data_IF_380564697402
#
_entry.id   IF_380564697402
#
_cell.length_a   1.000
_cell.length_b   1.000
_cell.length_c   1.000
_cell.angle_alpha   90.00
_cell.angle_beta   90.00
_cell.angle_gamma   90.00
#
_symmetry.space_group_name_H-M   'P 1'
#
loop_
_entity.id
_entity.type
_entity.pdbx_description
1 polymer ?
#
# COMPACT_ATOMS: atom_id res chain seq x y z
N UNK A 1 -60.99 -12.09 9.00
CA UNK A 1 -60.28 -10.83 9.13
C UNK A 1 -59.30 -10.64 9.42
N UNK A 2 -57.96 -10.57 8.13
CA UNK A 2 -56.60 -10.64 8.27
C UNK A 2 -56.43 -9.35 8.54
N UNK A 3 -55.45 -8.95 9.60
CA UNK A 3 -55.22 -7.73 10.94
C UNK A 3 -53.99 -7.19 9.76
N UNK A 4 -54.24 -6.16 8.39
CA UNK A 4 -53.19 -5.58 8.21
C UNK A 4 -52.33 -4.77 8.95
N UNK A 5 -51.21 -5.15 9.34
CA UNK A 5 -49.84 -4.49 10.22
C UNK A 5 -49.44 -3.12 8.83
N UNK A 6 -49.62 -2.19 10.00
CA UNK A 6 -49.27 -1.01 8.96
C UNK A 6 -47.63 -1.33 9.02
N UNK A 7 -47.20 -1.27 7.66
CA UNK A 7 -45.42 -1.70 7.66
C UNK A 7 -45.21 0.11 8.07
N UNK A 8 -44.66 -0.12 9.36
CA UNK A 8 -44.12 1.43 9.94
C UNK A 8 -42.37 1.08 8.91
N UNK A 9 -42.67 2.32 7.97
CA UNK A 9 -41.34 2.79 7.31
C UNK A 9 -39.96 3.14 8.46
N UNK A 10 -39.19 2.39 8.42
CA UNK A 10 -37.67 2.62 8.82
C UNK A 10 -37.13 4.16 8.24
N UNK A 11 -36.89 5.31 8.96
CA UNK A 11 -36.47 6.19 8.27
C UNK A 11 -35.04 5.85 8.55
N UNK A 12 -34.12 6.32 6.76
CA UNK A 12 -33.40 6.44 6.43
C UNK A 12 -31.59 6.08 7.59
N UNK A 13 -31.87 6.47 8.28
CA UNK A 13 -30.80 6.71 9.31
C UNK A 13 -31.16 5.17 10.43
N UNK A 14 -32.26 4.46 10.51
CA UNK A 14 -32.17 3.47 10.94
C UNK A 14 -31.91 2.46 10.12
N UNK A 15 -32.32 2.37 8.61
CA UNK A 15 -31.41 1.28 7.68
C UNK A 15 -30.72 1.43 7.00
N UNK A 16 -29.73 3.00 7.40
CA UNK A 16 -28.32 2.34 7.55
C UNK A 16 -27.51 2.23 8.81
N UNK A 17 -28.62 2.22 9.82
CA UNK A 17 -27.73 1.54 10.94
C UNK A 17 -27.41 0.32 10.93
N UNK A 18 -28.83 -0.41 10.61
CA UNK A 18 -29.65 -1.18 10.62
C UNK A 18 -28.43 -1.84 9.36
N UNK A 19 -27.57 -1.54 8.27
CA UNK A 19 -27.26 -1.54 7.44
C UNK A 19 -25.56 -1.76 7.72
N UNK A 20 -24.98 -0.76 8.33
CA UNK A 20 -23.19 -0.88 9.04
C UNK A 20 -23.32 -1.70 10.24
N UNK A 21 -24.54 -2.01 10.97
CA UNK A 21 -24.31 -3.35 12.06
C UNK A 21 -24.32 -4.17 11.40
N UNK A 22 -24.17 -5.04 10.32
CA UNK A 22 -24.32 -6.24 9.85
C UNK A 22 -22.71 -6.85 9.91
N UNK A 23 -22.54 -7.63 10.79
CA UNK A 23 -20.91 -7.87 11.05
C UNK A 23 -20.00 -8.54 9.82
N UNK A 24 -20.47 -9.16 9.04
CA UNK A 24 -20.33 -9.09 7.63
C UNK A 24 -19.53 -7.67 7.20
N UNK A 25 -20.06 -6.50 7.25
CA UNK A 25 -19.41 -5.73 6.41
C UNK A 25 -18.82 -5.05 7.83
N UNK A 26 -18.75 -5.29 8.97
CA UNK A 26 -17.86 -4.69 10.16
C UNK A 26 -16.52 -5.33 9.88
N UNK A 27 -16.64 -6.31 10.11
CA UNK A 27 -15.51 -7.13 9.75
C UNK A 27 -14.47 -6.93 8.57
N UNK A 28 -14.76 -7.07 7.70
CA UNK A 28 -14.52 -6.50 6.53
C UNK A 28 -13.90 -5.38 6.44
N UNK A 29 -14.50 -4.24 7.00
CA UNK A 29 -14.15 -3.11 7.06
C UNK A 29 -13.24 -3.16 8.09
N UNK A 30 -13.16 -3.49 9.30
CA UNK A 30 -12.16 -3.91 10.56
C UNK A 30 -10.61 -4.26 9.54
N UNK A 31 -10.76 -5.22 8.98
CA UNK A 31 -9.43 -5.91 7.87
C UNK A 31 -9.06 -5.03 7.25
N UNK A 32 -10.01 -4.49 6.95
CA UNK A 32 -9.22 -3.46 5.49
C UNK A 32 -8.24 -1.90 6.13
N UNK A 33 -9.06 -1.64 7.37
CA UNK A 33 -8.33 -0.59 8.07
C UNK A 33 -7.47 -1.02 8.33
N UNK A 34 -7.34 -2.37 9.27
CA UNK A 34 -5.83 -2.76 9.89
C UNK A 34 -4.78 -2.99 8.65
N UNK A 35 -5.43 -3.60 7.60
CA UNK A 35 -4.32 -3.85 6.29
C UNK A 35 -4.02 -2.60 6.09
N UNK A 36 -4.45 -1.62 5.52
CA UNK A 36 -4.23 -0.24 5.37
C UNK A 36 -3.11 0.47 6.17
N UNK A 37 -3.32 0.14 7.30
CA UNK A 37 -2.46 0.71 8.90
C UNK A 37 -1.00 0.06 8.65
N UNK A 38 -0.79 -1.25 8.52
CA UNK A 38 -0.07 -2.44 8.78
C UNK A 38 1.26 -1.99 7.21
N UNK A 39 0.16 -1.89 5.93
CA UNK A 39 1.02 -1.65 4.55
C UNK A 39 1.56 -0.26 4.77
N UNK A 40 1.47 0.57 5.55
CA UNK A 40 1.96 1.86 5.85
C UNK A 40 3.14 1.98 6.71
N UNK A 41 2.85 1.06 7.57
CA UNK A 41 4.05 0.89 8.96
C UNK A 41 5.08 -0.36 8.00
N UNK A 42 4.49 -1.00 7.30
CA UNK A 42 5.92 -1.91 6.48
C UNK A 42 6.47 -0.91 5.00
N UNK A 43 6.15 -0.42 4.81
CA UNK A 43 6.78 0.23 3.69
C UNK A 43 7.20 1.84 4.70
N UNK A 44 6.91 1.70 5.64
CA UNK A 44 7.53 3.42 6.32
C UNK A 44 9.10 2.44 6.88
N UNK A 45 8.98 1.12 6.98
CA UNK A 45 10.06 0.27 7.82
C UNK A 45 10.68 0.33 6.36
N UNK A 46 10.48 0.11 5.30
CA UNK A 46 11.45 -0.29 4.02
C UNK A 46 12.11 1.16 3.50
N UNK A 47 11.26 2.40 3.25
CA UNK A 47 11.42 3.25 2.61
C UNK A 47 12.30 4.20 3.57
N UNK A 48 12.22 4.30 4.99
CA UNK A 48 12.81 4.75 5.61
C UNK A 48 14.47 4.09 6.51
N UNK A 49 14.16 2.98 6.63
CA UNK A 49 15.06 2.46 7.03
C UNK A 49 16.30 1.15 6.26
N UNK A 50 15.30 0.85 5.51
CA UNK A 50 15.79 -0.52 4.29
C UNK A 50 16.72 0.13 3.32
N UNK A 51 15.71 1.02 2.65
CA UNK A 51 15.91 1.80 1.59
C UNK A 51 17.20 2.34 1.73
N UNK A 52 17.22 3.23 2.57
CA UNK A 52 18.97 4.48 2.58
C UNK A 52 20.20 3.78 2.70
N UNK A 53 20.72 2.88 3.66
CA UNK A 53 21.92 1.98 3.52
C UNK A 53 21.54 0.89 1.92
N UNK A 54 20.58 0.55 1.45
CA UNK A 54 20.98 0.00 -0.26
C UNK A 54 20.97 1.42 -1.15
N UNK A 55 20.43 2.30 -1.24
CA UNK A 55 20.44 3.36 -1.97
C UNK A 55 21.94 3.77 -1.93
N UNK A 56 22.77 3.89 -0.52
CA UNK A 56 24.10 4.03 -0.38
C UNK A 56 24.91 3.32 -1.49
N UNK A 57 24.53 2.12 -1.33
CA UNK A 57 25.45 0.61 -2.51
C UNK A 57 24.86 0.48 -3.93
N UNK A 58 23.72 1.16 -4.32
CA UNK A 58 22.94 1.11 -5.39
C UNK A 58 23.12 2.61 -5.76
N UNK A 59 23.29 3.85 -5.39
CA UNK A 59 23.17 4.80 -5.70
C UNK A 59 22.00 5.26 -5.75
N UNK A 60 21.39 6.52 -5.31
CA UNK A 60 20.21 6.76 -4.82
C UNK A 60 19.06 7.15 -6.15
N UNK A 61 19.18 6.60 -6.78
CA UNK A 61 18.10 6.38 -8.20
C UNK A 61 18.56 6.03 -9.81
N UNK A 62 19.40 4.88 -9.38
CA UNK A 62 20.08 4.53 -10.17
C UNK A 62 19.13 4.21 -11.56
N UNK A 63 17.86 3.84 -11.11
CA UNK A 63 17.01 3.38 -12.23
C UNK A 63 15.70 4.58 -12.88
N UNK A 64 15.80 5.18 -11.20
CA UNK A 64 14.59 6.51 -11.07
C UNK A 64 14.90 7.53 -12.59
N UNK A 65 16.35 8.16 -12.98
CA UNK A 65 16.89 8.77 -14.13
C UNK A 65 16.32 8.05 -15.05
N UNK A 66 16.39 7.01 -15.94
CA UNK A 66 16.17 6.55 -17.14
C UNK A 66 14.27 6.80 -17.22
N UNK A 67 14.13 7.61 -18.33
CA UNK A 67 13.13 8.16 -18.83
C UNK A 67 13.05 8.28 -20.13
N UNK A 68 12.28 8.07 -21.33
CA UNK A 68 11.97 8.75 -22.58
C UNK A 68 11.15 9.88 -22.63
N UNK A 69 11.33 10.98 -23.20
CA UNK A 69 10.76 11.95 -23.42
C UNK A 69 10.08 11.69 -25.04
N UNK A 70 8.98 11.59 -25.18
CA UNK A 70 7.76 10.94 -26.35
C UNK A 70 7.45 12.18 -27.38
N UNK A 71 7.78 13.32 -26.79
CA UNK A 71 7.77 14.46 -27.81
C UNK A 71 9.14 15.09 -28.37
N UNK A 72 10.11 14.35 -28.87
CA UNK A 72 11.24 14.34 -29.50
C UNK A 72 12.07 15.12 -28.72
N UNK A 73 11.82 15.95 -28.15
CA UNK A 73 13.07 16.86 -27.38
C UNK A 73 13.78 16.33 -26.32
N UNK A 74 15.00 16.30 -26.18
CA UNK A 74 15.75 15.77 -25.13
C UNK A 74 15.76 16.54 -23.32
N UNK A 75 15.76 16.09 -22.58
CA UNK A 75 15.76 16.52 -21.26
C UNK A 75 17.04 16.53 -20.17
N UNK A 76 17.48 17.63 -19.48
CA UNK A 76 19.00 16.98 -19.22
C UNK A 76 18.22 16.48 -17.72
N UNK A 77 17.28 16.16 -17.12
CA UNK A 77 16.49 15.86 -16.26
C UNK A 77 15.06 15.36 -16.47
N UNK A 78 14.93 14.14 -15.45
CA UNK A 78 13.41 13.72 -15.41
C UNK A 78 12.38 15.22 -14.72
N UNK A 79 13.25 15.85 -13.74
CA UNK A 79 12.70 17.29 -13.38
C UNK A 79 12.15 17.78 -14.59
N UNK A 80 13.09 18.38 -14.98
CA UNK A 80 13.23 19.48 -16.53
C UNK A 80 12.00 18.88 -17.53
N UNK A 81 11.91 17.52 -18.36
CA UNK A 81 11.07 16.86 -18.64
C UNK A 81 9.23 17.50 -18.08
N UNK A 82 9.39 17.24 -16.56
CA UNK A 82 7.99 17.16 -16.25
C UNK A 82 7.49 18.90 -15.98
N UNK A 83 8.95 19.70 -15.57
CA UNK A 83 8.60 21.12 -15.47
C UNK A 83 8.04 21.25 -16.99
N UNK A 84 8.59 21.33 -18.00
CA UNK A 84 8.35 21.20 -19.43
C UNK A 84 6.61 20.76 -19.76
N UNK A 85 5.85 20.14 -18.57
CA UNK A 85 4.71 19.42 -19.00
C UNK A 85 4.40 18.23 -20.57
N UNK A 86 6.18 17.97 -20.52
CA UNK A 86 6.26 16.80 -21.92
C UNK A 86 5.61 15.51 -21.50
N UNK A 87 5.31 14.79 -22.29
CA UNK A 87 4.98 13.35 -22.34
C UNK A 87 6.26 12.29 -22.20
N UNK A 88 6.26 11.73 -20.86
CA UNK A 88 7.35 11.24 -20.61
C UNK A 88 7.18 9.81 -19.96
N UNK A 89 8.07 8.41 -20.43
CA UNK A 89 8.18 7.08 -20.64
C UNK A 89 9.04 7.19 -19.03
N UNK A 90 8.60 7.17 -18.14
CA UNK A 90 9.40 6.61 -16.53
C UNK A 90 9.70 5.42 -16.63
N UNK A 91 10.21 4.39 -17.55
CA UNK A 91 10.56 2.90 -17.46
C UNK A 91 11.37 2.80 -16.19
N UNK A 92 12.13 3.34 -16.17
CA UNK A 92 13.05 3.88 -14.89
C UNK A 92 12.32 3.23 -13.14
N UNK A 93 11.31 4.58 -13.24
CA UNK A 93 10.52 4.17 -11.92
C UNK A 93 10.04 2.95 -11.87
N UNK A 94 9.64 2.43 -12.93
CA UNK A 94 8.73 1.10 -12.94
C UNK A 94 9.55 -0.10 -12.27
N UNK A 95 10.84 0.21 -12.61
CA UNK A 95 11.68 -0.98 -12.25
C UNK A 95 12.02 -0.90 -10.88
N UNK A 96 12.14 0.39 -10.57
CA UNK A 96 12.06 0.82 -8.47
C UNK A 96 11.02 0.50 -8.64
N UNK A 97 9.63 0.27 -8.83
CA UNK A 97 8.87 -0.02 -7.98
C UNK A 97 8.83 -1.94 -7.99
N UNK A 98 9.48 -2.34 -9.09
CA UNK A 98 9.41 -3.65 -9.08
C UNK A 98 10.37 -4.54 -8.00
N UNK A 99 11.19 -3.62 -8.15
CA UNK A 99 12.37 -3.48 -7.03
C UNK A 99 12.13 -3.39 -5.49
N UNK A 100 11.30 -2.59 -5.17
CA UNK A 100 10.33 -2.13 -4.05
C UNK A 100 9.69 -2.77 -3.71
N UNK A 101 8.64 -3.50 -4.57
CA UNK A 101 7.76 -5.16 -4.13
C UNK A 101 8.77 -6.11 -3.83
N UNK A 102 9.45 -6.20 -4.95
CA UNK A 102 10.31 -7.26 -3.75
C UNK A 102 11.24 -7.23 -2.61
N UNK A 103 11.32 -6.17 -2.26
CA UNK A 103 12.02 -5.64 -0.88
C UNK A 103 11.22 -5.45 0.43
N UNK A 104 10.07 -5.12 -0.06
CA UNK A 104 8.73 -5.33 0.70
C UNK A 104 8.08 -6.46 1.33
N UNK A 105 8.04 -7.14 -0.17
CA UNK A 105 7.99 -8.76 0.13
C UNK A 105 8.85 -9.80 0.78
N UNK A 106 10.55 -9.53 0.78
CA UNK A 106 11.32 -9.87 1.87
C UNK A 106 11.49 -9.52 3.09
N UNK A 107 10.95 -7.82 3.18
CA UNK A 107 10.51 -7.36 5.12
C UNK A 107 10.06 -8.28 5.28
N UNK A 108 9.09 -8.31 4.86
CA UNK A 108 7.57 -9.28 5.68
C UNK A 108 7.92 -10.61 5.60
N UNK A 109 8.68 -11.07 4.70
CA UNK A 109 9.19 -12.29 5.14
C UNK A 109 9.99 -12.70 6.70
N UNK A 110 10.65 -11.71 6.69
CA UNK A 110 11.87 -11.69 7.59
C UNK A 110 11.07 -11.14 8.65
N UNK A 111 9.74 -10.37 8.75
CA UNK A 111 9.49 -9.85 10.04
C UNK A 111 8.63 -10.98 10.60
N UNK A 112 7.99 -11.94 9.84
CA UNK A 112 7.15 -13.32 9.60
C UNK A 112 7.70 -14.12 10.73
N UNK A 113 9.02 -14.57 9.50
CA UNK A 113 10.35 -15.57 10.24
C UNK A 113 10.70 -15.14 11.40
N UNK A 114 10.62 -13.91 12.12
CA UNK A 114 11.23 -13.55 13.53
C UNK A 114 10.16 -13.77 14.18
N UNK A 115 8.74 -13.39 14.04
CA UNK A 115 7.36 -13.58 15.19
C UNK A 115 7.56 -15.25 15.04
N UNK A 116 7.77 -16.41 14.18
CA UNK A 116 8.00 -17.18 14.30
C UNK A 116 8.70 -18.17 15.16
N UNK A 117 9.70 -17.32 15.20
CA UNK A 117 11.05 -17.95 16.02
C UNK A 117 11.11 -17.28 17.57
N UNK A 118 10.51 -16.07 17.60
CA UNK A 118 9.88 -15.95 19.06
C UNK A 118 8.85 -17.09 19.67
N UNK A 119 7.99 -16.77 19.44
CA UNK A 119 6.78 -17.63 19.59
C UNK A 119 7.56 -19.49 19.55
N UNK A 120 8.09 -19.52 19.00
CA UNK A 120 8.61 -21.23 19.02
C UNK A 120 9.54 -21.21 20.22
N UNK A 121 10.30 -20.50 21.05
CA UNK A 121 11.23 -19.52 22.06
C UNK A 121 10.04 -19.82 23.22
N UNK A 122 9.16 -19.64 23.23
CA UNK A 122 7.93 -19.33 24.20
C UNK A 122 7.94 -20.46 25.17
N UNK A 123 7.81 -21.56 23.98
CA UNK A 123 7.28 -23.12 25.03
C UNK A 123 7.75 -24.07 25.01
N UNK A 124 9.40 -23.43 25.56
CA UNK A 124 10.51 -24.76 26.05
C UNK A 124 10.97 -23.95 27.29
N UNK A 125 10.85 -22.74 27.84
CA UNK A 125 10.85 -22.18 29.21
C UNK A 125 9.68 -22.26 29.98
#
# INVERSE_FOLDING_TARGET
MKKNNPQKQQGFLAEFRDFITKGDIVEMAIGLTVGVAFTKVVNSLVQNIIMPPIGLVIGDSAFRSLYVPLDGNSYESLDAAEAAAAPVLKYGQFISDIVELFIIGFAIFLAVKLISRLKYTASEG
#
